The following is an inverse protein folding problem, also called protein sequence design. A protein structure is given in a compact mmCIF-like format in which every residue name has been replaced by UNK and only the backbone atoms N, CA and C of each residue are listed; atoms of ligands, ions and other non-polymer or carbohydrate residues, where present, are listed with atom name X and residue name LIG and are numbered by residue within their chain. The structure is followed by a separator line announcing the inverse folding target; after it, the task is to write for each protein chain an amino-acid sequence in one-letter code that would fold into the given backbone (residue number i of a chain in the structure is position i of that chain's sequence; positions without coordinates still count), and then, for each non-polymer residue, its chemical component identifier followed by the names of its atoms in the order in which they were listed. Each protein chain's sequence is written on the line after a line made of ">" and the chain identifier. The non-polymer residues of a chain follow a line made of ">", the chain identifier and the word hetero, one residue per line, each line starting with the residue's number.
data_IF_350270740065
#
_entry.id   IF_350270740065
#
_cell.length_a   1.000
_cell.length_b   1.000
_cell.length_c   1.000
_cell.angle_alpha   90.00
_cell.angle_beta   90.00
_cell.angle_gamma   90.00
#
_symmetry.space_group_name_H-M   'P 1'
#
loop_
_entity.id
_entity.type
_entity.pdbx_description
1 polymer ?
#
# COMPACT_ATOMS: atom_id res chain seq x y z
N UNK A 1 -13.82 5.61 15.59
CA UNK A 1 -14.03 4.34 14.48
C UNK A 1 -12.48 4.61 13.79
N UNK A 2 -11.64 4.07 14.00
CA UNK A 2 -10.02 3.63 12.91
C UNK A 2 -9.86 2.06 13.65
N UNK A 3 -10.61 1.14 13.19
CA UNK A 3 -10.52 -0.52 13.89
C UNK A 3 -9.17 -0.73 12.92
N UNK A 4 -7.96 -1.09 14.57
CA UNK A 4 -6.12 -1.58 14.48
C UNK A 4 -7.05 -2.81 14.51
N UNK A 5 -7.54 -3.79 13.50
CA UNK A 5 -8.05 -5.33 13.08
C UNK A 5 -6.15 -5.93 12.68
N UNK A 6 -5.76 -6.57 13.67
CA UNK A 6 -5.24 -7.66 13.95
C UNK A 6 -3.99 -7.68 12.98
N UNK A 7 -2.70 -8.08 13.67
CA UNK A 7 -1.87 -9.17 13.55
C UNK A 7 -0.72 -8.78 14.56
N UNK A 8 -0.10 -9.66 15.58
CA UNK A 8 1.30 -10.17 15.84
C UNK A 8 1.75 -11.00 14.97
N UNK A 9 3.10 -10.89 14.30
CA UNK A 9 3.93 -11.42 14.13
C UNK A 9 3.95 -12.03 12.43
N UNK A 10 3.42 -11.56 11.75
CA UNK A 10 3.95 -12.24 10.26
C UNK A 10 4.76 -11.36 9.36
N UNK A 11 5.90 -12.05 8.72
CA UNK A 11 6.91 -11.17 7.96
C UNK A 11 6.30 -10.13 6.97
N UNK A 12 7.27 -9.18 6.59
CA UNK A 12 6.41 -8.12 5.82
C UNK A 12 5.83 -8.31 4.62
N UNK A 13 4.63 -8.60 4.92
CA UNK A 13 3.26 -8.61 4.17
C UNK A 13 3.06 -7.22 3.45
N UNK A 14 2.55 -7.51 2.06
CA UNK A 14 2.41 -6.75 0.78
C UNK A 14 1.18 -5.31 2.05
N UNK A 15 0.11 -5.90 2.74
CA UNK A 15 -0.53 -4.88 3.50
C UNK A 15 0.32 -4.48 4.27
N UNK A 16 1.48 -4.48 5.33
CA UNK A 16 2.23 -3.99 5.92
C UNK A 16 2.97 -2.96 5.24
N UNK A 17 3.62 -3.14 3.99
CA UNK A 17 4.50 -2.38 3.39
C UNK A 17 3.25 -1.30 2.68
N UNK A 18 2.01 -1.29 1.95
CA UNK A 18 1.15 -0.53 1.72
C UNK A 18 0.60 0.34 2.62
N UNK A 19 0.75 -0.06 4.51
CA UNK A 19 0.22 0.91 5.17
C UNK A 19 1.09 1.46 5.76
N UNK A 20 2.32 0.99 5.96
CA UNK A 20 3.68 2.02 6.35
C UNK A 20 3.59 3.00 5.52
N UNK A 21 3.79 2.85 4.20
CA UNK A 21 4.06 3.99 3.00
C UNK A 21 2.88 4.52 3.12
N UNK A 22 1.75 4.29 3.27
CA UNK A 22 0.59 5.55 2.96
C UNK A 22 0.59 6.22 4.71
N UNK A 23 0.77 5.27 6.09
CA UNK A 23 1.53 6.51 7.12
C UNK A 23 2.20 6.96 6.88
N UNK A 24 3.43 6.87 6.01
CA UNK A 24 4.81 7.95 5.97
C UNK A 24 4.34 8.65 4.72
N UNK A 25 3.72 8.64 3.64
CA UNK A 25 3.86 9.81 2.59
C UNK A 25 1.65 9.89 2.40
N UNK A 26 1.18 9.30 2.89
CA UNK A 26 -1.04 8.96 2.58
C UNK A 26 -0.73 8.51 1.05
N UNK A 27 -1.88 8.81 0.29
CA UNK A 27 -2.56 8.36 -0.50
C UNK A 27 -2.52 9.46 -1.61
N UNK A 28 -2.64 10.80 -1.47
CA UNK A 28 -2.49 11.38 -2.73
C UNK A 28 -0.89 11.60 -3.08
N UNK A 29 0.15 11.31 -2.42
CA UNK A 29 1.69 10.73 -2.84
C UNK A 29 2.03 9.67 -2.99
N UNK A 30 0.98 8.87 -2.59
CA UNK A 30 1.17 7.26 -3.47
C UNK A 30 0.37 7.34 -5.17
N UNK A 31 -0.59 8.16 -5.32
CA UNK A 31 -0.60 8.47 -6.33
C UNK A 31 -0.05 8.82 -7.48
N UNK A 32 1.13 9.87 -7.10
CA UNK A 32 1.72 10.56 -7.83
C UNK A 32 2.64 9.34 -8.16
N UNK A 33 3.35 8.83 -7.46
CA UNK A 33 4.30 7.78 -7.61
C UNK A 33 4.00 6.40 -8.09
N UNK A 34 2.84 5.86 -7.89
CA UNK A 34 1.58 4.53 -8.61
C UNK A 34 0.76 5.27 -8.97
N UNK A 35 0.18 5.73 -10.75
CA UNK A 35 -0.74 6.54 -10.97
C UNK A 35 -1.62 5.24 -11.12
N UNK A 36 -2.24 4.93 -10.13
CA UNK A 36 -3.61 3.86 -10.68
C UNK A 36 -4.83 4.72 -9.44
N UNK A 37 -5.90 4.49 -10.26
CA UNK A 37 -7.01 5.00 -9.90
C UNK A 37 -7.70 4.54 -8.32
N UNK A 38 -7.20 3.64 -7.98
CA UNK A 38 -7.40 3.05 -6.79
C UNK A 38 -7.16 4.21 -5.84
N UNK A 39 -5.69 4.67 -5.78
CA UNK A 39 -5.19 5.49 -4.71
C UNK A 39 -6.30 6.89 -4.46
N UNK A 40 -6.28 7.11 -5.62
CA UNK A 40 -7.11 8.22 -6.34
C UNK A 40 -8.44 8.21 -5.72
N UNK A 41 -9.56 7.89 -6.14
CA UNK A 41 -10.79 7.62 -6.17
C UNK A 41 -11.57 7.05 -4.60
N UNK A 42 -10.68 5.94 -4.68
CA UNK A 42 -11.13 4.93 -3.56
C UNK A 42 -9.74 4.43 -2.29
N UNK A 43 -9.14 5.17 -1.68
CA UNK A 43 -8.28 4.87 -0.92
C UNK A 43 -8.70 4.39 -0.10
N UNK A 44 -8.33 3.00 -0.17
CA UNK A 44 -8.76 1.62 1.42
C UNK A 44 -7.25 1.03 1.10
N UNK A 45 -6.77 0.09 2.38
CA UNK A 45 -5.81 -1.10 2.61
C UNK A 45 -6.51 -2.01 1.86
N UNK A 46 -7.77 -1.97 1.88
CA UNK A 46 -8.51 -3.89 1.68
C UNK A 46 -8.70 -3.84 -0.14
N UNK A 47 -9.18 -2.31 -0.73
CA UNK A 47 -9.52 -1.88 -2.06
C UNK A 47 -7.78 -2.38 -2.94
N UNK A 48 -7.00 -1.36 -2.43
CA UNK A 48 -5.47 -1.22 -2.79
C UNK A 48 -4.92 -2.71 -3.04
N UNK A 49 -5.21 -3.52 -1.90
CA UNK A 49 -4.48 -4.73 -1.77
C UNK A 49 -5.06 -6.00 -2.93
N UNK A 50 -6.28 -5.77 -3.02
CA UNK A 50 -7.58 -6.86 -4.12
C UNK A 50 -6.77 -6.31 -5.18
N UNK A 51 -6.65 -4.97 -5.75
CA UNK A 51 -5.83 -4.10 -7.00
C UNK A 51 -4.48 -4.54 -6.93
N UNK A 52 -3.57 -4.74 -6.76
CA UNK A 52 -2.24 -4.76 -6.36
C UNK A 52 -1.51 -6.28 -6.51
N UNK A 53 -3.16 -7.14 -6.26
CA UNK A 53 -3.20 -8.57 -6.37
C UNK A 53 -3.41 -9.13 -7.87
N UNK A 54 -4.12 -8.28 -8.80
CA UNK A 54 -4.70 -8.68 -9.51
C UNK A 54 -3.67 -7.99 -11.19
N UNK A 55 -3.01 -6.79 -10.42
CA UNK A 55 -2.16 -5.76 -11.05
C UNK A 55 -1.11 -6.38 -10.64
N UNK A 56 0.09 -7.13 -10.90
CA UNK A 56 1.80 -7.55 -10.73
C UNK A 56 2.48 -6.05 -10.73
N UNK A 57 2.35 -5.10 -11.76
CA UNK A 57 3.31 -3.86 -11.73
C UNK A 57 3.22 -3.33 -11.05
N UNK A 58 1.93 -2.91 -10.62
CA UNK A 58 1.27 -2.17 -9.24
C UNK A 58 1.99 -2.31 -7.88
N UNK A 59 1.55 -3.90 -7.44
CA UNK A 59 2.62 -4.45 -6.54
C UNK A 59 4.05 -4.41 -6.91
N UNK A 60 4.61 -4.75 -7.54
CA UNK A 60 5.94 -4.42 -7.79
C UNK A 60 6.67 -2.65 -7.46
N UNK A 61 5.98 -1.96 -7.86
CA UNK A 61 6.14 -0.47 -7.32
C UNK A 61 5.96 0.00 -6.09
N UNK A 62 4.79 -0.68 -5.64
CA UNK A 62 4.58 -0.61 -3.90
C UNK A 62 6.20 -1.44 -3.32
N UNK A 63 6.45 -2.20 -3.87
CA UNK A 63 7.05 -3.28 -3.25
C UNK A 63 8.76 -2.47 -3.02
N UNK A 64 8.90 -1.68 -4.80
CA UNK A 64 9.87 -0.69 -4.69
C UNK A 64 10.13 0.34 -4.18
N UNK A 65 9.18 0.49 -3.96
CA UNK A 65 8.95 2.11 -3.09
C UNK A 65 8.83 1.88 -1.70
N UNK A 66 8.54 0.52 -0.77
CA UNK A 66 9.18 0.33 0.27
C UNK A 66 10.54 0.08 0.81
N UNK A 67 10.76 -0.63 -0.59
CA UNK A 67 12.60 -0.97 -0.38
C UNK A 67 13.14 0.23 -0.43
N UNK A 68 12.94 1.34 -1.07
CA UNK A 68 13.90 2.18 -1.19
C UNK A 68 13.43 3.22 0.46
N UNK A 69 12.31 3.23 0.42
CA UNK A 69 11.88 4.04 2.03
C UNK A 69 12.51 2.94 3.12
N UNK A 70 13.32 2.00 3.12
CA UNK A 70 13.58 0.91 3.72
C UNK A 70 15.25 1.31 3.97
N UNK A 71 15.84 1.56 2.85
CA UNK A 71 17.16 1.62 2.82
C UNK A 71 17.93 2.75 3.71
#
# INVERSE_FOLDING_TARGET
>A
MTEQINNPQHGITLEKMLTDLVDHFGWPELARRIPIQCFEKDPSIKSSLKFLRRTPWARSKVEELDARMRR
#
